data_IF_412800821362
#
_entry.id   IF_412800821362
#
_cell.length_a   1.000
_cell.length_b   1.000
_cell.length_c   1.000
_cell.angle_alpha   90.00
_cell.angle_beta   90.00
_cell.angle_gamma   90.00
#
_symmetry.space_group_name_H-M   'P 1'
#
loop_
_entity.id
_entity.type
_entity.pdbx_description
1 polymer ?
#
# COMPACT_ATOMS: atom_id res chain seq x y z
N UNK A 1 8.34 22.63 -25.95
CA UNK A 1 7.29 23.88 -25.57
C UNK A 1 5.93 23.43 -25.52
N UNK A 2 5.48 22.39 -26.74
CA UNK A 2 3.75 21.87 -26.89
C UNK A 2 3.90 20.89 -25.71
N UNK A 3 4.26 19.82 -25.87
CA UNK A 3 4.80 18.52 -24.82
C UNK A 3 4.67 19.23 -23.34
N UNK A 4 5.41 19.86 -22.82
CA UNK A 4 5.53 20.47 -21.87
C UNK A 4 4.12 21.42 -21.42
N UNK A 5 3.67 21.83 -22.06
CA UNK A 5 2.27 22.48 -22.27
C UNK A 5 0.78 20.96 -22.05
N UNK A 6 1.01 20.47 -22.85
CA UNK A 6 -0.16 19.39 -22.41
C UNK A 6 0.81 18.42 -21.06
N UNK A 7 2.03 18.32 -20.93
CA UNK A 7 2.31 17.67 -19.64
C UNK A 7 1.56 17.95 -17.90
N UNK A 8 1.64 19.60 -18.22
CA UNK A 8 1.20 20.45 -17.06
C UNK A 8 -0.26 19.87 -16.39
N UNK A 9 -0.98 20.04 -16.97
CA UNK A 9 -2.63 19.61 -16.40
C UNK A 9 -2.43 18.01 -15.69
N UNK A 10 -1.30 17.32 -16.38
CA UNK A 10 -1.36 15.65 -16.22
C UNK A 10 -0.88 15.47 -15.04
N UNK A 11 0.49 16.49 -14.81
CA UNK A 11 1.23 16.75 -13.38
C UNK A 11 0.52 17.37 -12.52
N UNK A 12 -0.27 17.73 -12.64
CA UNK A 12 -1.62 18.52 -11.37
C UNK A 12 -2.52 17.35 -10.93
N UNK A 13 -3.10 16.49 -11.91
CA UNK A 13 -3.76 15.90 -11.96
C UNK A 13 -3.54 14.60 -11.20
N UNK A 14 -2.30 14.47 -11.34
CA UNK A 14 -1.36 13.30 -10.91
C UNK A 14 -0.81 13.34 -10.03
N UNK A 15 -0.64 14.89 -8.89
CA UNK A 15 -0.08 15.57 -7.72
C UNK A 15 -1.45 14.94 -7.00
N UNK A 16 -2.88 15.60 -8.13
CA UNK A 16 -4.14 15.83 -6.94
C UNK A 16 -4.37 14.08 -6.39
N UNK A 17 -4.36 13.03 -7.39
CA UNK A 17 -4.82 11.68 -7.45
C UNK A 17 -4.53 11.16 -6.13
N UNK A 18 -3.44 10.91 -5.52
CA UNK A 18 -3.01 10.55 -3.89
C UNK A 18 -3.62 11.22 -2.65
N UNK A 19 -3.95 12.24 -2.61
CA UNK A 19 -4.64 13.01 -1.71
C UNK A 19 -6.34 12.81 -1.89
N UNK A 20 -6.56 12.93 -3.38
CA UNK A 20 -8.16 12.23 -3.68
C UNK A 20 -8.67 10.97 -3.33
N UNK A 21 -7.56 10.10 -3.53
CA UNK A 21 -7.58 9.13 -2.99
C UNK A 21 -7.87 8.55 -1.75
N UNK A 22 -7.19 9.07 -1.10
CA UNK A 22 -7.13 9.35 0.19
C UNK A 22 -8.43 10.09 1.17
N UNK A 23 -9.03 10.93 0.54
CA UNK A 23 -10.01 11.84 0.93
C UNK A 23 -11.19 10.40 0.36
N UNK A 24 -11.20 9.54 -0.38
CA UNK A 24 -12.28 8.70 -0.80
C UNK A 24 -11.91 7.91 -0.10
N UNK A 25 -10.95 7.30 0.43
CA UNK A 25 -10.77 6.52 1.57
C UNK A 25 -11.31 6.43 2.71
N UNK A 26 -11.41 7.87 3.34
CA UNK A 26 -11.91 8.71 4.65
C UNK A 26 -13.68 8.45 4.57
N UNK A 27 -13.92 8.56 3.04
CA UNK A 27 -15.63 8.79 3.15
C UNK A 27 -16.19 7.17 2.93
N UNK A 28 -15.59 6.33 2.54
CA UNK A 28 -15.43 4.93 2.52
C UNK A 28 -15.82 4.28 3.66
N UNK A 29 -14.92 5.01 4.87
CA UNK A 29 -15.01 4.34 6.18
C UNK A 29 -16.03 4.94 6.73
N UNK A 30 -16.29 6.46 6.46
CA UNK A 30 -17.79 7.15 7.26
C UNK A 30 -18.59 6.55 7.29
N UNK A 31 -19.11 5.87 5.36
CA UNK A 31 -20.78 5.36 5.14
C UNK A 31 -21.12 4.68 6.04
N UNK A 32 -20.24 3.51 6.61
CA UNK A 32 -20.47 2.25 6.98
C UNK A 32 -20.22 2.23 8.15
N UNK A 33 -20.84 0.80 8.91
CA UNK A 33 -19.61 0.57 10.30
C UNK A 33 -18.64 -0.33 9.59
N UNK A 34 -17.45 -0.66 10.39
CA UNK A 34 -16.05 -1.48 9.84
C UNK A 34 -16.71 -3.00 9.54
N UNK A 35 -16.33 -3.27 8.53
CA UNK A 35 -16.83 -4.42 8.37
C UNK A 35 -15.69 -5.46 8.39
N UNK A 36 -15.61 -6.61 9.33
CA UNK A 36 -14.87 -7.03 9.56
C UNK A 36 -14.89 -9.01 9.72
N UNK A 37 -14.59 -8.91 7.99
CA UNK A 37 -14.12 -10.09 7.92
C UNK A 37 -12.57 -10.32 8.20
N UNK A 38 -12.82 -11.63 9.86
CA UNK A 38 -11.55 -11.85 10.18
C UNK A 38 -10.64 -12.36 9.18
N UNK A 39 -11.15 -13.29 8.48
CA UNK A 39 -10.61 -14.89 7.45
C UNK A 39 -9.97 -13.75 6.96
N UNK A 40 -10.56 -12.75 6.27
CA UNK A 40 -9.86 -11.75 4.38
C UNK A 40 -9.06 -11.17 5.28
N UNK A 41 -8.77 -10.33 6.38
CA UNK A 41 -8.17 -9.22 6.70
C UNK A 41 -7.10 -9.74 7.56
N UNK A 42 -7.16 -10.67 8.17
CA UNK A 42 -5.86 -11.40 8.49
C UNK A 42 -4.83 -11.92 7.40
N UNK A 43 -5.69 -13.19 6.44
CA UNK A 43 -4.89 -13.57 5.41
C UNK A 43 -4.61 -12.35 4.79
N UNK A 44 -4.97 -11.51 4.32
CA UNK A 44 -4.36 -10.48 3.46
C UNK A 44 -3.30 -9.63 4.18
N UNK A 45 -3.29 -9.86 5.86
CA UNK A 45 -2.62 -8.66 6.05
C UNK A 45 -1.34 -9.70 6.30
N UNK A 46 -1.34 -11.02 6.65
CA UNK A 46 -0.05 -11.51 6.69
C UNK A 46 0.31 -11.93 5.49
N UNK A 47 0.19 -11.70 4.50
CA UNK A 47 0.51 -12.13 3.44
C UNK A 47 0.95 -11.28 2.63
N UNK A 48 0.56 -9.31 2.82
CA UNK A 48 1.25 -8.03 2.64
C UNK A 48 2.16 -7.72 3.57
N UNK A 49 2.15 -7.81 4.76
CA UNK A 49 3.02 -7.31 5.66
C UNK A 49 3.86 -8.39 6.09
N UNK A 50 4.29 -9.67 6.37
CA UNK A 50 5.14 -10.55 6.74
C UNK A 50 5.30 -11.66 4.68
N UNK A 51 4.37 -12.42 4.15
CA UNK A 51 5.47 -13.19 3.47
C UNK A 51 5.70 -12.44 2.16
N UNK A 52 5.41 -11.28 1.67
CA UNK A 52 5.73 -9.92 1.20
C UNK A 52 7.22 -10.08 1.21
N UNK A 53 7.39 -9.05 2.12
CA UNK A 53 8.89 -9.07 2.72
C UNK A 53 9.98 -10.07 2.58
N UNK A 54 9.46 -11.35 3.05
CA UNK A 54 9.99 -12.58 3.33
C UNK A 54 10.71 -12.71 2.09
N UNK A 55 9.78 -12.75 0.89
CA UNK A 55 10.09 -13.28 -0.32
C UNK A 55 10.78 -12.23 -1.03
N UNK A 56 11.14 -11.08 -0.57
CA UNK A 56 11.59 -10.23 -0.95
C UNK A 56 12.98 -10.17 -0.25
N UNK A 57 13.18 -10.64 0.90
CA UNK A 57 14.61 -11.02 1.51
C UNK A 57 15.48 -11.99 0.65
N UNK A 58 14.55 -13.19 0.56
CA UNK A 58 15.15 -14.08 -0.13
C UNK A 58 15.02 -14.22 -1.40
N UNK A 59 15.15 -13.46 -2.39
CA UNK A 59 14.79 -13.35 -3.77
C UNK A 59 16.20 -11.94 -3.89
N UNK A 60 15.75 -11.21 -3.30
CA UNK A 60 16.70 -9.68 -3.49
C UNK A 60 18.36 -10.46 -3.96
N UNK A 61 18.83 -10.93 -3.21
CA UNK A 61 20.31 -11.80 -2.88
C UNK A 61 20.63 -12.06 -4.67
N UNK A 62 19.26 -12.26 -5.44
CA UNK A 62 19.74 -12.79 -6.58
C UNK A 62 20.11 -11.69 -7.37
N UNK A 63 20.03 -10.37 -7.64
CA UNK A 63 19.85 -9.28 -7.91
C UNK A 63 20.64 -7.96 -7.73
N UNK A 64 20.68 -8.47 -6.43
CA UNK A 64 21.78 -7.27 -5.36
C UNK A 64 22.14 -7.53 -4.07
N UNK A 65 23.56 -6.97 -3.92
CA UNK A 65 23.98 -7.15 -2.32
C UNK A 65 22.62 -6.59 -1.61
N UNK A 66 22.80 -7.37 -0.45
CA UNK A 66 22.04 -6.65 0.65
C UNK A 66 22.28 -5.35 1.26
N UNK A 67 23.68 -5.29 1.45
CA UNK A 67 23.91 -4.18 2.29
C UNK A 67 23.41 -2.68 1.06
N UNK A 68 23.16 -2.95 -0.25
CA UNK A 68 23.01 -1.70 -1.13
C UNK A 68 21.72 -0.88 -0.34
N UNK A 69 21.68 0.35 -0.57
CA UNK A 69 20.78 1.67 -0.84
C UNK A 69 19.03 0.69 -1.28
N UNK A 70 20.03 0.49 -2.59
CA UNK A 70 18.42 0.05 -3.40
C UNK A 70 18.03 -1.37 -2.75
N UNK A 71 19.17 -2.34 -2.41
CA UNK A 71 17.97 -3.34 -1.96
C UNK A 71 17.53 -3.20 -0.80
N UNK A 72 17.59 -2.23 0.12
CA UNK A 72 17.19 -1.66 1.50
C UNK A 72 15.67 -1.03 1.32
N UNK A 73 15.64 0.16 0.41
CA UNK A 73 14.71 0.57 -0.04
C UNK A 73 13.49 -0.44 -1.25
N UNK A 74 13.63 -1.41 -1.67
CA UNK A 74 13.29 -2.43 -1.91
C UNK A 74 12.56 -3.33 -1.23
N UNK A 75 13.47 -3.75 -0.26
CA UNK A 75 12.81 -4.46 1.17
C UNK A 75 11.85 -3.47 1.75
N UNK A 76 12.30 -2.48 1.89
CA UNK A 76 11.10 -1.59 2.77
C UNK A 76 9.56 -1.34 2.41
N UNK A 77 10.01 -1.00 0.89
CA UNK A 77 8.52 -0.97 -0.37
C UNK A 77 7.72 -2.61 0.07
N UNK A 78 8.27 -3.73 -0.28
CA UNK A 78 7.88 -4.65 0.33
C UNK A 78 7.04 -4.90 1.27
N UNK A 79 7.20 -4.33 2.19
CA UNK A 79 6.44 -4.59 3.71
C UNK A 79 5.58 -3.22 3.84
N UNK A 80 5.47 -2.88 2.92
CA UNK A 80 4.05 -1.47 2.58
C UNK A 80 2.66 -1.98 2.55
N UNK A 81 1.72 -1.29 3.68
CA UNK A 81 0.40 -1.69 3.66
C UNK A 81 -0.26 -1.71 2.87
N UNK A 82 -1.80 -2.06 2.17
CA UNK A 82 -2.31 -2.28 1.10
C UNK A 82 -2.50 -1.33 0.37
N UNK A 83 -2.94 -0.71 -1.26
CA UNK A 83 -2.83 0.17 -1.61
C UNK A 83 -3.81 0.58 -1.94
N UNK A 84 -4.18 2.41 -1.35
CA UNK A 84 -5.50 3.49 -1.19
C UNK A 84 -5.83 2.83 -2.52
N UNK A 85 -5.17 2.65 -3.94
CA UNK A 85 -6.15 2.76 -5.12
C UNK A 85 -6.85 1.13 -5.08
N UNK A 86 -6.97 0.39 -4.59
CA UNK A 86 -7.39 -0.99 -4.30
C UNK A 86 -8.78 -0.83 -3.37
N UNK A 87 -8.99 0.28 -2.91
CA UNK A 87 -10.50 1.06 -2.37
C UNK A 87 -10.86 1.61 -3.75
N UNK A 88 -10.23 2.13 -4.30
CA UNK A 88 -10.72 2.88 -5.58
C UNK A 88 -11.40 1.69 -7.19
N UNK A 89 -10.12 0.50 -7.15
CA UNK A 89 -10.82 -0.21 -7.74
C UNK A 89 -12.33 -0.91 -7.56
N UNK A 90 -12.31 -1.03 -5.86
CA UNK A 90 -13.46 -2.00 -5.05
C UNK A 90 -14.66 -1.00 -5.33
N UNK A 91 -14.35 0.45 -5.29
CA UNK A 91 -15.77 1.25 -5.60
C UNK A 91 -15.93 0.58 -7.81
N UNK A 92 -15.25 1.31 -8.22
CA UNK A 92 -15.16 1.23 -9.71
C UNK A 92 -16.04 -0.32 -10.32
N UNK A 93 -15.66 -1.18 -9.47
CA UNK A 93 -16.09 -2.37 -9.76
C UNK A 93 -16.99 -3.17 -8.71
N UNK A 94 -17.65 -2.58 -7.96
CA UNK A 94 -18.50 -3.15 -6.84
C UNK A 94 -18.44 -4.26 -5.83
N UNK A 95 -17.05 -4.36 -5.67
CA UNK A 95 -15.78 -5.27 -4.80
C UNK A 95 -15.72 -5.02 -3.53
N UNK A 96 -16.93 -5.42 -2.89
CA UNK A 96 -16.91 -4.87 -1.39
C UNK A 96 -15.92 -3.62 -0.94
N UNK A 97 -16.30 -2.51 -1.51
CA UNK A 97 -15.49 -1.62 -1.09
C UNK A 97 -15.28 -0.91 0.48
N UNK A 98 -16.42 -1.62 1.17
CA UNK A 98 -16.27 -1.68 2.46
C UNK A 98 -15.23 -2.31 3.65
N UNK A 99 -15.28 -3.61 2.87
CA UNK A 99 -14.37 -4.47 3.37
C UNK A 99 -12.67 -4.21 3.07
N UNK A 100 -12.80 -3.79 1.93
CA UNK A 100 -11.33 -3.13 1.25
C UNK A 100 -10.47 -2.12 2.35
N UNK A 101 -11.50 -0.92 2.26
CA UNK A 101 -10.85 0.11 2.70
C UNK A 101 -11.03 -0.24 4.06
N UNK A 102 -11.39 -1.12 4.82
CA UNK A 102 -11.36 -1.71 6.43
C UNK A 102 -9.57 -2.24 6.60
N UNK A 103 -9.68 -3.61 5.80
CA UNK A 103 -8.72 -4.20 5.55
C UNK A 103 -7.13 -3.09 4.93
N UNK A 104 -7.60 -1.85 4.48
CA UNK A 104 -6.51 -1.06 3.88
C UNK A 104 -6.11 -0.25 4.94
N UNK A 105 -7.13 0.13 6.17
CA UNK A 105 -6.87 1.32 7.33
C UNK A 105 -5.97 0.16 8.63
N UNK A 106 -6.40 -1.15 8.29
CA UNK A 106 -6.14 -2.07 9.42
C UNK A 106 -4.48 -2.62 9.08
N UNK A 107 -4.36 -2.45 7.71
CA UNK A 107 -2.79 -3.16 7.09
C UNK A 107 -1.67 -1.46 7.60
N UNK A 108 -2.25 -0.49 6.93
CA UNK A 108 -1.55 0.78 7.44
C UNK A 108 -1.49 0.84 8.78
N UNK A 109 -2.22 0.79 10.02
CA UNK A 109 -1.68 0.43 11.32
C UNK A 109 -1.00 -0.24 11.94
N UNK A 110 -1.29 -1.77 10.95
CA UNK A 110 -0.12 -2.73 11.85
C UNK A 110 1.39 -2.32 11.45
N UNK A 111 1.26 -1.74 9.95
CA UNK A 111 2.45 -0.89 9.16
C UNK A 111 3.48 -0.10 9.65
N UNK A 112 2.94 0.24 10.87
CA UNK A 112 4.05 1.33 11.61
C UNK A 112 4.73 0.04 12.55
N UNK A 113 4.11 -0.58 12.86
CA UNK A 113 4.89 -1.87 13.64
C UNK A 113 5.83 -2.76 13.07
N UNK A 114 5.47 -3.17 12.07
CA UNK A 114 5.95 -4.12 10.73
C UNK A 114 7.33 -3.70 10.04
N UNK A 115 7.09 -2.08 9.14
CA UNK A 115 8.35 -1.58 8.84
C UNK A 115 9.14 -1.13 9.98
N UNK A 116 8.76 -0.60 11.28
CA UNK A 116 9.87 -0.03 12.01
C UNK A 116 10.88 -1.24 12.72
N UNK A 117 9.79 -2.89 12.80
CA UNK A 117 10.76 -3.71 12.77
C UNK A 117 11.64 -3.88 12.05
N UNK A 118 11.50 -3.77 10.90
CA UNK A 118 11.79 -4.13 9.50
C UNK A 118 13.26 -3.31 9.35
N UNK A 119 13.07 -2.08 9.69
CA UNK A 119 14.14 -1.36 10.08
C UNK A 119 14.90 -1.47 10.36
N UNK A 120 15.13 -1.82 12.04
CA UNK A 120 15.71 -2.37 13.06
C UNK A 120 16.58 -3.28 12.32
N UNK A 121 16.11 -4.15 11.67
CA UNK A 121 17.37 -5.36 10.85
C UNK A 121 17.68 -5.05 9.69
N UNK A 122 17.40 -4.15 9.36
CA UNK A 122 18.02 -3.43 8.06
C UNK A 122 19.34 -2.59 8.53
N UNK A 123 19.01 -1.25 9.02
CA UNK A 123 20.19 -0.21 9.86
C UNK A 123 20.86 -0.50 10.69
#
# INVERSE_FOLDING_TARGET
MLLAFLMRPVELLGQAAIPTLLVVLGIQLSMAKLVFDKSFITISSILRLIIYPIIAFILLPLFFELNTITAKVILVLSATPAAVSTTLFAIQFDSQPQLVSTMTLITTIISIITISTLLTFIV
#
